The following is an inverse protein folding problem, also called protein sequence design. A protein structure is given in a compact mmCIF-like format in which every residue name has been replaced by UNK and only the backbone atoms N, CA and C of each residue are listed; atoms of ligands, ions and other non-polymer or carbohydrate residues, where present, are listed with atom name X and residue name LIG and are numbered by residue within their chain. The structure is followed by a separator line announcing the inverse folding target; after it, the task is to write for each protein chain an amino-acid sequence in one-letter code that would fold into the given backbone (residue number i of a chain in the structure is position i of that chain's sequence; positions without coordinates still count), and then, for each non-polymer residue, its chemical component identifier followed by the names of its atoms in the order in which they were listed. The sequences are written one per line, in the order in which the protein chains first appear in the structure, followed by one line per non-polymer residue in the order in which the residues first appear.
data_IF_733445494829
#
_entry.id   IF_733445494829
#
_cell.length_a   1.000
_cell.length_b   1.000
_cell.length_c   1.000
_cell.angle_alpha   90.00
_cell.angle_beta   90.00
_cell.angle_gamma   90.00
#
_symmetry.space_group_name_H-M   'P 1'
#
loop_
_entity.id
_entity.type
_entity.pdbx_description
1 polymer ?
#
# COMPACT_ATOMS: atom_id res chain seq x y z
N UNK A 1 8.22 29.71 20.13
CA UNK A 1 7.45 29.22 20.45
C UNK A 1 7.39 28.53 19.27
N UNK A 2 7.58 27.56 18.55
CA UNK A 2 6.95 26.76 16.85
C UNK A 2 6.09 25.58 17.25
N UNK A 3 5.17 26.44 16.73
CA UNK A 3 3.90 25.10 17.05
C UNK A 3 3.99 24.00 15.96
N UNK A 4 4.30 22.81 16.87
CA UNK A 4 3.92 22.24 16.45
C UNK A 4 2.66 20.96 15.17
N UNK A 5 2.97 21.66 13.61
CA UNK A 5 1.85 21.16 13.04
C UNK A 5 1.70 19.68 13.10
N UNK A 6 0.80 19.42 14.15
CA UNK A 6 0.53 18.03 14.39
C UNK A 6 -0.71 17.60 13.41
N UNK A 7 -0.79 18.20 12.12
CA UNK A 7 -1.96 17.91 10.92
C UNK A 7 -1.00 17.27 9.81
N UNK A 8 -2.02 16.46 9.17
CA UNK A 8 -1.65 15.90 7.91
C UNK A 8 -1.71 17.32 7.09
N UNK A 9 -1.01 17.74 6.36
CA UNK A 9 -0.07 18.90 5.88
C UNK A 9 -0.73 18.73 4.23
N UNK A 10 -1.82 19.74 3.86
CA UNK A 10 -2.37 19.92 2.72
C UNK A 10 -1.81 18.74 1.53
N UNK A 11 -0.78 19.01 0.93
CA UNK A 11 0.04 18.20 -0.08
C UNK A 11 -0.17 16.80 0.58
N UNK A 12 -0.07 16.25 1.64
CA UNK A 12 -0.14 14.90 2.26
C UNK A 12 -1.40 14.06 2.32
N UNK A 13 -2.74 15.33 2.05
CA UNK A 13 -4.18 14.79 1.95
C UNK A 13 -4.22 14.65 0.32
N UNK A 14 -3.80 16.01 -0.28
CA UNK A 14 -3.75 15.49 -2.02
C UNK A 14 -3.20 14.05 -2.35
N UNK A 15 -1.65 13.90 -1.87
CA UNK A 15 -1.24 12.57 -2.22
C UNK A 15 -2.24 11.49 -2.19
N UNK A 16 -2.51 11.44 -0.68
CA UNK A 16 -3.86 10.23 -0.26
C UNK A 16 -4.84 10.10 -1.13
N UNK A 17 -5.03 11.38 -1.66
CA UNK A 17 -6.80 11.22 -2.72
C UNK A 17 -6.06 11.20 -4.14
N UNK A 18 -5.12 11.72 -4.66
CA UNK A 18 -4.99 11.26 -6.21
C UNK A 18 -4.70 9.76 -6.04
N UNK A 19 -3.74 9.41 -5.23
CA UNK A 19 -3.45 7.52 -5.22
C UNK A 19 -4.67 6.81 -5.05
N UNK A 20 -5.62 7.42 -4.19
CA UNK A 20 -6.98 6.80 -4.15
C UNK A 20 -7.83 6.80 -5.45
N UNK A 21 -7.96 8.12 -6.07
CA UNK A 21 -8.60 8.48 -7.28
C UNK A 21 -7.22 7.51 -8.66
N UNK A 22 -6.35 7.10 -8.26
CA UNK A 22 -5.82 6.81 -9.25
C UNK A 22 -6.06 5.39 -9.10
N UNK A 23 -6.02 4.45 -7.90
CA UNK A 23 -6.76 2.81 -7.86
C UNK A 23 -8.18 2.60 -8.42
N UNK A 24 -9.26 3.94 -8.08
CA UNK A 24 -10.17 4.09 -9.08
C UNK A 24 -10.28 3.93 -9.77
N UNK A 25 -9.72 4.83 -10.78
CA UNK A 25 -9.24 5.13 -11.85
C UNK A 25 -8.80 3.99 -12.83
N UNK A 26 -8.14 2.62 -12.55
CA UNK A 26 -7.15 2.14 -13.02
C UNK A 26 -8.46 0.50 -13.26
N UNK A 27 -9.88 0.46 -12.57
CA UNK A 27 -10.73 0.15 -12.80
C UNK A 27 -11.21 -0.03 -14.00
N UNK A 28 -11.64 1.42 -14.83
CA UNK A 28 -12.21 1.82 -15.64
C UNK A 28 -12.13 0.81 -17.00
N UNK A 29 -10.59 0.85 -17.68
CA UNK A 29 -10.29 0.08 -18.15
C UNK A 29 -10.90 -1.70 -18.59
N UNK A 30 -11.97 -2.10 -17.87
CA UNK A 30 -12.78 -3.18 -17.22
C UNK A 30 -11.87 -4.33 -16.17
N UNK A 31 -13.10 -5.19 -16.49
CA UNK A 31 -12.44 -6.43 -15.67
C UNK A 31 -12.93 -7.67 -16.36
N UNK A 32 -11.61 -8.19 -16.35
CA UNK A 32 -11.65 -10.01 -17.12
C UNK A 32 -12.52 -11.19 -16.08
N UNK A 33 -13.79 -11.40 -16.36
CA UNK A 33 -13.91 -12.25 -15.63
C UNK A 33 -13.77 -13.72 -15.84
N UNK A 34 -12.75 -14.04 -14.74
CA UNK A 34 -12.44 -15.59 -14.67
C UNK A 34 -13.54 -16.35 -14.01
N UNK A 35 -14.38 -17.35 -14.27
CA UNK A 35 -15.06 -18.24 -13.87
C UNK A 35 -15.49 -18.63 -12.31
N UNK A 36 -14.56 -17.82 -11.30
CA UNK A 36 -14.63 -18.36 -10.22
C UNK A 36 -14.88 -16.99 -9.19
N UNK A 37 -15.43 -16.04 -9.66
CA UNK A 37 -16.09 -14.64 -9.28
C UNK A 37 -15.19 -13.75 -8.69
N UNK A 38 -14.05 -14.22 -9.20
CA UNK A 38 -12.76 -12.95 -9.13
C UNK A 38 -12.19 -12.38 -10.02
N UNK A 39 -12.29 -11.28 -11.07
CA UNK A 39 -12.27 -10.76 -11.90
C UNK A 39 -10.76 -10.50 -11.66
N UNK A 40 -9.07 -10.65 -13.13
CA UNK A 40 -9.02 -9.96 -13.42
C UNK A 40 -8.80 -8.34 -13.38
N UNK A 41 -8.23 -7.65 -12.94
CA UNK A 41 -8.13 -5.88 -12.83
C UNK A 41 -6.64 -5.21 -12.95
N UNK A 42 -6.63 -4.34 -13.18
CA UNK A 42 -5.45 -3.40 -12.82
C UNK A 42 -5.51 -2.69 -11.60
N UNK A 43 -6.61 -3.01 -10.67
CA UNK A 43 -6.73 -2.62 -9.58
C UNK A 43 -5.62 -2.55 -8.86
N UNK A 44 -5.28 -3.94 -8.82
CA UNK A 44 -3.80 -4.27 -7.58
C UNK A 44 -2.43 -3.41 -8.11
N UNK A 45 -2.46 -3.24 -9.42
CA UNK A 45 -1.84 -2.06 -9.71
C UNK A 45 -1.53 -0.49 -8.92
N UNK A 46 -2.56 -0.26 -8.92
CA UNK A 46 -3.00 0.58 -8.21
C UNK A 46 -2.31 0.88 -7.01
N UNK A 47 -2.71 -0.77 -6.17
CA UNK A 47 -2.64 -0.64 -4.47
C UNK A 47 -1.44 -0.81 -4.59
N UNK A 48 -0.61 -1.26 -5.28
CA UNK A 48 0.72 -1.69 -5.18
C UNK A 48 1.60 -0.38 -5.24
N UNK A 49 1.14 0.75 -6.11
CA UNK A 49 1.86 2.10 -6.82
C UNK A 49 1.40 3.19 -5.15
N UNK A 50 0.41 2.87 -4.61
CA UNK A 50 0.14 3.73 -3.38
C UNK A 50 1.11 3.34 -2.20
N UNK A 51 1.05 1.92 -2.11
CA UNK A 51 2.02 1.37 -1.39
C UNK A 51 3.68 1.80 -1.07
N UNK A 52 4.42 1.11 -2.61
CA UNK A 52 5.90 1.45 -2.55
C UNK A 52 5.82 3.06 -2.61
N UNK A 53 5.03 4.23 -3.58
CA UNK A 53 5.23 5.64 -3.72
C UNK A 53 5.32 6.43 -2.18
N UNK A 54 4.77 6.01 -2.10
CA UNK A 54 3.59 6.63 -0.63
C UNK A 54 4.36 6.30 0.55
N UNK A 55 4.77 5.11 0.28
CA UNK A 55 4.77 4.40 1.68
C UNK A 55 3.76 3.48 2.89
N UNK A 56 4.59 3.58 4.03
CA UNK A 56 3.69 2.86 5.07
C UNK A 56 2.11 3.46 5.43
N UNK A 57 2.48 4.83 5.56
CA UNK A 57 1.28 5.64 5.85
C UNK A 57 0.37 6.12 5.20
N UNK A 58 0.66 7.02 4.06
CA UNK A 58 0.01 7.54 3.14
C UNK A 58 -0.51 6.74 1.94
N UNK A 59 0.34 5.58 1.65
CA UNK A 59 -0.04 4.41 0.50
C UNK A 59 -1.07 3.64 1.61
N UNK A 60 -0.77 3.28 2.63
CA UNK A 60 -2.36 2.21 2.88
C UNK A 60 -3.39 3.74 3.47
N UNK A 61 -3.04 4.61 3.95
CA UNK A 61 -4.61 5.47 3.56
C UNK A 61 -5.09 5.81 2.85
N UNK A 62 -4.27 6.12 1.78
CA UNK A 62 -5.13 6.05 0.24
C UNK A 62 -5.81 5.44 0.31
N UNK A 63 -5.46 3.33 0.09
CA UNK A 63 -6.08 2.27 -0.03
C UNK A 63 -7.21 2.24 0.73
N UNK A 64 -7.30 2.95 1.66
CA UNK A 64 -8.15 2.52 3.01
C UNK A 64 -8.85 3.91 2.34
N UNK A 65 -9.01 4.80 2.12
CA UNK A 65 -10.19 5.72 1.52
C UNK A 65 -10.73 5.80 0.26
N UNK A 66 -9.62 4.46 -0.01
CA UNK A 66 -10.64 3.86 -2.11
C UNK A 66 -11.55 2.40 -1.48
N UNK A 67 -10.93 1.99 -0.49
CA UNK A 67 -11.95 0.59 0.12
C UNK A 67 -13.44 1.16 0.62
N UNK A 68 -12.56 2.25 1.43
CA UNK A 68 -13.97 2.81 2.52
C UNK A 68 -14.84 3.67 1.15
N UNK A 69 -14.79 4.37 0.30
CA UNK A 69 -15.79 4.86 -1.03
C UNK A 69 -16.28 4.13 -1.65
N UNK A 70 -15.34 2.90 -2.14
CA UNK A 70 -15.70 2.00 -2.85
C UNK A 70 -17.14 0.42 -1.66
N UNK A 71 -17.04 0.40 -0.36
CA UNK A 71 -17.89 0.34 0.49
C UNK A 71 -18.96 0.94 0.68
N UNK A 72 -18.58 2.84 0.81
CA UNK A 72 -19.83 3.60 0.94
C UNK A 72 -20.92 3.90 -0.52
N UNK A 73 -20.19 3.07 -1.42
CA UNK A 73 -21.18 2.81 -2.23
C UNK A 73 -20.78 3.41 -4.03
N UNK A 74 -20.19 3.77 -3.87
CA UNK A 74 -19.09 4.64 -4.89
C UNK A 74 -18.93 3.39 -5.84
N UNK A 75 -19.73 3.23 -7.56
CA UNK A 75 -18.65 1.93 -8.40
C UNK A 75 -17.64 2.11 -8.70
N UNK A 76 -16.64 1.99 -7.74
CA UNK A 76 -15.04 1.93 -8.50
C UNK A 76 -14.58 1.28 -8.03
N UNK A 77 -14.92 -0.23 -7.66
CA UNK A 77 -14.18 -1.38 -7.00
C UNK A 77 -14.35 -2.10 -8.29
N UNK A 78 -13.73 -3.32 -8.13
CA UNK A 78 -13.49 -4.29 -9.48
C UNK A 78 -14.97 -4.05 -10.47
N UNK A 79 -15.19 -4.22 -11.52
CA UNK A 79 -16.10 -4.12 -12.59
C UNK A 79 -17.16 -3.65 -12.22
N UNK A 80 -17.04 -2.59 -11.51
CA UNK A 80 -17.86 -1.21 -11.30
C UNK A 80 -18.81 -1.58 -10.03
N UNK A 81 -18.28 -3.11 -9.13
CA UNK A 81 -19.25 -3.15 -8.21
C UNK A 81 -19.08 -2.10 -7.14
N UNK A 82 -19.71 -1.66 -6.00
CA UNK A 82 -19.84 -1.00 -4.90
C UNK A 82 -20.61 -2.01 -4.00
N UNK A 83 -20.31 -0.96 -2.93
CA UNK A 83 -21.31 -1.56 -1.48
C UNK A 83 -20.82 -2.41 -0.73
N UNK A 84 -21.26 -2.37 0.65
CA UNK A 84 -21.20 -3.72 2.09
C UNK A 84 -21.24 -5.26 0.99
N UNK A 85 -22.13 -5.24 0.02
CA UNK A 85 -22.19 -6.48 -0.35
C UNK A 85 -21.59 -7.50 -1.03
N UNK A 86 -20.18 -6.44 -1.69
CA UNK A 86 -18.97 -6.78 -1.67
C UNK A 86 -18.25 -7.76 -1.37
N UNK A 87 -18.45 -7.36 -0.34
CA UNK A 87 -18.04 -8.61 0.84
C UNK A 87 -18.52 -9.69 1.22
N UNK A 88 -19.46 -10.22 1.01
CA UNK A 88 -20.32 -11.51 0.73
C UNK A 88 -19.56 -12.16 0.08
N UNK A 89 -18.84 -11.29 -1.44
CA UNK A 89 -18.61 -12.52 -2.44
C UNK A 89 -16.76 -12.50 -2.34
N UNK A 90 -16.55 -13.72 -2.76
CA UNK A 90 -15.52 -14.07 -3.24
C UNK A 90 -14.03 -13.05 -2.64
N UNK A 91 -14.39 -12.29 -3.76
CA UNK A 91 -13.33 -11.18 -3.79
C UNK A 91 -13.08 -10.66 -2.46
N UNK A 92 -14.11 -10.13 -1.93
CA UNK A 92 -14.20 -9.48 -0.50
C UNK A 92 -12.94 -9.43 0.41
N UNK A 93 -12.52 -10.68 0.32
CA UNK A 93 -11.09 -10.79 1.18
C UNK A 93 -10.10 -10.28 0.76
N UNK A 94 -9.88 -10.43 -0.84
CA UNK A 94 -8.53 -9.34 -1.69
C UNK A 94 -8.91 -7.90 -1.54
N UNK A 95 -10.19 -7.66 -1.21
CA UNK A 95 -10.51 -6.12 -0.87
C UNK A 95 -9.57 -5.54 0.32
N UNK A 96 -10.39 -6.88 1.27
CA UNK A 96 -9.68 -5.72 2.89
C UNK A 96 -8.25 -6.39 2.87
N UNK A 97 -7.57 -7.52 2.11
CA UNK A 97 -5.96 -7.65 2.21
C UNK A 97 -5.17 -6.82 1.75
N UNK A 98 -5.81 -6.19 0.50
CA UNK A 98 -5.12 -4.39 0.13
C UNK A 98 -4.52 -3.56 1.61
N UNK A 99 -5.02 -3.89 2.42
CA UNK A 99 -4.98 -2.79 3.47
C UNK A 99 -3.97 -3.22 3.79
N UNK A 100 -3.65 -4.22 4.79
CA UNK A 100 -2.55 -5.34 5.34
C UNK A 100 -1.82 -5.05 4.15
N UNK A 101 -1.61 -5.77 2.76
CA UNK A 101 -0.86 -5.77 1.81
C UNK A 101 -0.47 -4.74 1.55
N UNK A 102 -0.52 -2.98 1.81
CA UNK A 102 -0.32 -1.89 1.21
C UNK A 102 1.00 -1.32 2.23
N UNK A 103 0.28 -1.33 3.59
CA UNK A 103 1.10 -1.58 4.86
C UNK A 103 2.06 -2.31 5.12
N UNK A 104 2.32 -3.73 4.74
CA UNK A 104 3.44 -4.17 4.14
C UNK A 104 4.68 -3.76 3.35
N UNK A 105 3.87 -3.78 2.10
CA UNK A 105 4.87 -3.11 1.22
C UNK A 105 5.43 -1.78 1.49
N UNK A 106 4.44 -1.12 1.81
CA UNK A 106 4.90 0.49 2.25
C UNK A 106 6.02 0.51 3.23
N UNK A 107 5.95 -0.35 4.23
CA UNK A 107 6.97 -1.28 5.43
C UNK A 107 8.96 -1.23 4.85
N UNK A 108 8.32 -2.16 3.90
CA UNK A 108 8.94 -2.86 3.28
C UNK A 108 9.98 -1.63 2.14
N UNK A 109 9.13 -0.79 1.14
CA UNK A 109 10.04 -0.02 0.56
C UNK A 109 10.65 1.34 1.44
N UNK A 110 10.32 1.76 2.74
CA UNK A 110 10.69 2.74 3.27
C UNK A 110 12.03 2.11 4.14
N UNK A 111 12.23 1.17 4.31
CA UNK A 111 12.93 0.10 5.22
C UNK A 111 14.13 -0.27 4.80
N UNK A 112 14.14 -0.47 3.33
CA UNK A 112 15.21 -1.10 2.37
C UNK A 112 16.03 -0.41 2.12
N UNK A 113 17.39 -0.41 2.53
CA UNK A 113 18.21 0.58 2.14
C UNK A 113 19.03 0.84 0.26
N UNK A 114 18.34 0.00 -0.11
CA UNK A 114 19.14 -0.50 -1.48
C UNK A 114 17.60 1.01 -3.02
N UNK A 115 18.48 1.86 -3.14
CA UNK A 115 17.57 3.00 -4.34
C UNK A 115 17.29 2.53 -5.59
N UNK A 116 17.03 0.83 -5.53
CA UNK A 116 16.76 -0.11 -6.45
C UNK A 116 15.66 -0.25 -6.77
N UNK A 117 15.30 -0.90 -7.76
CA UNK A 117 14.05 -1.51 -8.68
C UNK A 117 13.80 -3.08 -8.20
N UNK A 118 15.18 -4.00 -7.27
CA UNK A 118 14.53 -5.29 -6.61
C UNK A 118 14.40 -4.69 -5.45
N UNK A 119 14.42 -4.20 -4.76
CA UNK A 119 13.87 -3.90 -3.26
C UNK A 119 12.16 -3.57 -3.43
N UNK A 120 11.81 -2.41 -4.57
CA UNK A 120 10.43 -2.41 -4.77
C UNK A 120 9.98 -3.45 -5.35
N UNK A 121 10.53 -4.38 -5.84
CA UNK A 121 9.53 -5.40 -6.36
C UNK A 121 9.40 -6.30 -5.44
N UNK A 122 10.63 -6.60 -4.61
CA UNK A 122 10.01 -7.97 -3.50
C UNK A 122 9.09 -7.07 -2.42
N UNK A 123 9.01 -5.60 -2.26
CA UNK A 123 8.35 -5.13 -1.75
C UNK A 123 6.82 -4.82 -2.19
N UNK A 124 6.39 -5.07 -3.36
CA UNK A 124 5.23 -5.36 -4.24
C UNK A 124 4.89 -6.74 -4.02
N UNK A 125 5.66 -7.97 -4.17
CA UNK A 125 5.68 -9.37 -4.45
C UNK A 125 5.11 -9.59 -2.89
N UNK A 126 5.92 -9.08 -1.82
CA UNK A 126 5.52 -9.62 -0.95
C UNK A 126 4.10 -8.83 -0.08
N UNK A 127 4.19 -7.15 0.18
CA UNK A 127 3.04 -6.95 0.75
C UNK A 127 1.62 -7.14 -0.36
N UNK A 128 1.77 -6.93 -2.19
CA UNK A 128 0.71 -6.54 -2.87
C UNK A 128 0.34 -8.22 -3.44
N UNK A 129 1.02 -9.28 -3.23
CA UNK A 129 0.77 -10.36 -3.68
C UNK A 129 0.87 -10.92 -2.70
N UNK A 130 2.13 -11.08 -2.17
CA UNK A 130 1.86 -12.69 -0.73
C UNK A 130 0.58 -12.73 0.67
N UNK A 131 0.76 -11.02 1.29
CA UNK A 131 -0.08 -10.32 2.01
C UNK A 131 -1.52 -10.49 1.28
N UNK A 132 -1.78 -10.35 0.11
CA UNK A 132 -3.25 -9.88 0.08
C UNK A 132 -3.89 -11.18 -0.60
N UNK A 133 -2.93 -12.42 -1.03
CA UNK A 133 -3.66 -13.30 -1.11
C UNK A 133 -3.79 -14.49 0.62
N UNK A 134 -2.62 -14.31 1.17
CA UNK A 134 -3.46 -15.18 2.60
C UNK A 134 -4.29 -14.68 2.95
N UNK A 135 -4.84 -12.87 2.62
CA UNK A 135 -6.30 -12.63 3.54
C UNK A 135 -7.38 -13.35 2.57
N UNK A 136 -7.14 -12.98 1.18
CA UNK A 136 -8.13 -13.26 0.26
C UNK A 136 -8.37 -14.35 -0.36
N UNK A 137 -7.32 -15.90 -0.14
CA UNK A 137 -7.25 -17.12 -0.43
C UNK A 137 -8.59 -17.80 0.41
N UNK A 138 -7.80 -17.33 1.59
CA UNK A 138 -8.65 -18.24 2.84
C UNK A 138 -10.35 -17.81 3.08
N UNK A 139 -10.14 -16.05 2.80
CA UNK A 139 -12.06 -15.90 2.41
C UNK A 139 -13.04 -16.51 1.18
N UNK A 140 -12.04 -16.38 -0.04
CA UNK A 140 -12.73 -17.41 -0.92
C UNK A 140 -13.28 -18.36 -0.95
N UNK A 141 -11.78 -19.26 0.35
CA UNK A 141 -12.51 -20.21 0.33
C UNK A 141 -13.81 -20.58 0.84
N UNK A 142 -14.02 -20.31 2.31
CA UNK A 142 -14.84 -19.45 2.98
C UNK A 142 -16.29 -19.46 2.44
N UNK A 143 -16.09 -18.22 1.61
CA UNK A 143 -17.08 -17.90 0.48
C UNK A 143 -17.78 -18.30 -0.15
N UNK A 144 -17.36 -19.97 -0.88
CA UNK A 144 -17.28 -20.14 -2.26
C UNK A 144 -17.67 -21.63 -1.39
N UNK A 145 -17.29 -22.08 -0.54
CA UNK A 145 -17.17 -23.56 -0.40
C UNK A 145 -16.35 -24.36 -0.74
N UNK A 146 -15.13 -23.81 -1.29
CA UNK A 146 -14.11 -24.60 -2.07
C UNK A 146 -12.76 -24.70 -1.16
N UNK A 147 -12.38 -26.15 -0.92
CA UNK A 147 -11.51 -26.66 -0.29
C UNK A 147 -10.67 -25.64 -0.72
N UNK A 148 -10.07 -25.65 0.62
CA UNK A 148 -8.43 -24.52 0.42
C UNK A 148 -7.57 -25.19 -0.77
N UNK A 149 -6.71 -26.04 -0.85
CA UNK A 149 -6.08 -25.87 -2.27
C UNK A 149 -6.51 -26.10 -3.71
N UNK A 150 -7.41 -26.26 -3.50
CA UNK A 150 -8.98 -25.66 -5.02
C UNK A 150 -8.63 -24.34 -5.16
N UNK A 151 -8.98 -23.63 -4.18
CA UNK A 151 -9.16 -21.84 -3.82
C UNK A 151 -7.32 -21.13 -4.11
N UNK A 152 -6.71 -22.31 -3.43
CA UNK A 152 -4.93 -21.93 -4.17
C UNK A 152 -4.62 -22.06 -5.81
N UNK A 153 -5.24 -22.77 -5.72
CA UNK A 153 -4.95 -23.92 -7.48
C UNK A 153 -5.62 -22.65 -8.35
N UNK A 154 -7.12 -21.85 -8.29
CA UNK A 154 -7.51 -21.14 -9.08
C UNK A 154 -7.07 -19.91 -9.01
N UNK A 155 -6.39 -19.52 -7.89
CA UNK A 155 -5.94 -18.59 -7.95
C UNK A 155 -4.59 -18.26 -8.52
N UNK A 156 -3.87 -19.53 -8.94
CA UNK A 156 -2.00 -19.37 -9.53
C UNK A 156 -2.91 -18.46 -11.16
N UNK A 157 -3.82 -18.38 -11.41
CA UNK A 157 -4.20 -18.33 -12.96
C UNK A 157 -4.26 -16.49 -12.73
N UNK A 158 -4.02 -15.92 -11.61
CA UNK A 158 -3.50 -14.49 -11.49
C UNK A 158 -2.39 -14.00 -11.28
N UNK A 159 -1.42 -15.06 -10.86
CA UNK A 159 -0.30 -15.08 -10.52
C UNK A 159 0.47 -13.79 -11.63
N UNK A 160 0.56 -14.60 -13.11
CA UNK A 160 1.05 -13.77 -14.12
C UNK A 160 0.72 -12.87 -14.09
N UNK A 161 -0.25 -11.66 -14.07
CA UNK A 161 -0.39 -10.47 -14.55
C UNK A 161 -0.33 -9.94 -13.09
N UNK A 162 -0.04 -10.58 -11.76
CA UNK A 162 0.48 -9.87 -11.19
C UNK A 162 1.95 -9.59 -10.55
N UNK A 163 2.50 -10.41 -11.19
CA UNK A 163 4.23 -10.53 -11.88
C UNK A 163 4.43 -9.32 -12.72
N UNK A 164 3.93 -9.14 -13.40
CA UNK A 164 3.90 -7.83 -14.51
C UNK A 164 3.44 -7.16 -13.41
N UNK A 165 2.53 -6.31 -12.88
CA UNK A 165 1.70 -5.44 -12.38
C UNK A 165 3.07 -5.05 -11.25
N UNK A 166 3.81 -5.90 -9.89
CA UNK A 166 4.42 -5.65 -9.27
C UNK A 166 5.93 -5.44 -10.22
N UNK A 167 6.32 -5.85 -11.37
CA UNK A 167 7.36 -5.30 -11.91
C UNK A 167 7.34 -4.00 -12.71
N UNK A 168 5.74 -3.60 -12.63
CA UNK A 168 5.48 -1.84 -13.27
C UNK A 168 5.79 -0.72 -12.97
N UNK A 169 5.11 -1.79 -11.06
CA UNK A 169 4.90 -0.83 -10.26
C UNK A 169 5.90 -0.06 -9.12
N UNK A 170 7.24 -1.36 -9.59
CA UNK A 170 8.87 -1.36 -9.28
C UNK A 170 9.23 -0.16 -10.01
N UNK A 171 9.25 -0.61 -11.20
CA UNK A 171 9.69 0.54 -12.13
C UNK A 171 9.47 1.82 -11.88
N UNK A 172 7.83 2.23 -11.99
CA UNK A 172 7.24 3.47 -11.82
C UNK A 172 7.96 4.15 -10.83
N UNK A 173 7.74 2.88 -9.33
CA UNK A 173 8.17 3.62 -7.81
C UNK A 173 9.63 4.34 -7.90
N UNK A 174 10.46 3.35 -8.74
CA UNK A 174 12.24 3.53 -9.05
C UNK A 174 12.14 4.91 -9.08
N UNK A 175 11.53 4.86 -10.57
CA UNK A 175 11.75 6.05 -11.38
C UNK A 175 10.98 7.49 -10.86
N UNK A 176 10.07 7.78 -10.14
CA UNK A 176 9.96 8.17 -9.24
C UNK A 176 10.36 9.00 -8.08
N UNK A 177 11.08 7.68 -7.42
CA UNK A 177 11.82 8.08 -6.36
C UNK A 177 13.10 8.84 -6.73
N UNK A 178 13.99 8.28 -7.73
CA UNK A 178 14.71 9.07 -8.69
C UNK A 178 14.04 10.35 -8.65
N UNK A 179 13.12 11.01 -9.60
CA UNK A 179 12.84 12.28 -9.61
C UNK A 179 12.29 13.12 -8.40
N UNK A 180 11.62 12.87 -7.33
CA UNK A 180 11.57 12.96 -6.14
C UNK A 180 11.66 12.11 -4.93
N UNK A 181 13.65 12.57 -4.38
CA UNK A 181 13.91 11.71 -3.49
C UNK A 181 12.85 12.52 -1.85
N UNK A 182 12.78 11.71 -1.28
CA UNK A 182 11.50 11.98 -0.17
C UNK A 182 10.28 11.65 -0.49
N UNK A 183 9.48 10.86 -1.25
CA UNK A 183 8.42 10.71 -0.41
C UNK A 183 8.06 9.35 -0.10
N UNK A 184 8.99 8.81 0.33
CA UNK A 184 8.90 8.00 1.24
C UNK A 184 8.95 8.18 2.57
N UNK A 185 8.05 8.49 2.85
CA UNK A 185 8.00 9.09 4.72
C UNK A 185 9.00 9.18 5.40
N UNK A 186 9.84 9.84 5.75
CA UNK A 186 11.28 9.33 6.50
C UNK A 186 10.47 9.19 7.96
N UNK A 187 10.79 7.68 8.62
CA UNK A 187 10.66 6.99 9.89
C UNK A 187 11.09 8.42 10.76
N UNK A 188 10.46 9.02 12.03
CA UNK A 188 11.10 10.02 12.79
C UNK A 188 12.54 9.60 13.24
N UNK A 189 13.21 10.52 13.07
CA UNK A 189 14.94 10.39 12.98
C UNK A 189 14.60 10.60 14.70
N UNK A 190 15.03 9.21 14.96
CA UNK A 190 15.13 8.68 16.73
C UNK A 190 16.19 10.06 17.02
N UNK A 191 15.67 10.93 17.68
CA UNK A 191 16.43 12.41 18.68
C UNK A 191 17.55 11.81 19.12
N UNK A 192 18.66 11.80 18.58
CA UNK A 192 19.97 11.59 18.73
C UNK A 192 19.85 12.12 20.46
N UNK A 193 20.68 11.35 21.33
CA UNK A 193 20.87 11.92 22.56
C UNK A 193 22.11 12.89 22.98
N UNK A 194 22.96 13.10 22.26
CA UNK A 194 24.10 13.23 22.03
C UNK A 194 23.94 15.22 22.52
N UNK A 195 22.84 15.98 22.50
CA UNK A 195 23.01 17.06 22.89
C UNK A 195 22.29 17.61 24.25
N UNK A 196 22.52 16.30 25.52
CA UNK A 196 22.02 16.99 27.01
C UNK A 196 23.12 16.81 27.59
N UNK A 197 24.49 16.39 26.66
CA UNK A 197 25.85 15.95 27.66
C UNK A 197 26.79 17.16 27.94
N UNK A 198 26.66 18.32 27.04
CA UNK A 198 27.66 19.21 26.57
C UNK A 198 26.84 20.72 27.37
N UNK A 199 25.88 20.28 28.14
CA UNK A 199 25.46 21.39 28.75
C UNK A 199 25.35 21.39 30.43
N UNK A 200 26.50 20.83 30.77
CA UNK A 200 26.65 20.43 32.33
C UNK A 200 28.06 20.41 32.38
N UNK A 201 28.81 21.14 31.99
CA UNK A 201 30.26 21.31 32.32
C UNK A 201 30.00 23.14 33.39
N UNK A 202 29.97 22.84 34.88
CA UNK A 202 30.55 23.58 35.65
C UNK A 202 31.31 24.59 35.14
N UNK A 203 30.87 26.27 35.17
CA UNK A 203 31.90 27.23 34.70
C UNK A 203 32.69 27.92 35.79
N UNK A 204 33.56 27.22 36.36
CA UNK A 204 34.19 27.36 37.63
C UNK A 204 34.95 28.37 37.12
N UNK A 205 35.34 29.62 36.40
CA UNK A 205 35.16 31.13 37.20
C UNK A 205 37.55 30.72 37.74
N UNK A 206 37.78 31.00 36.40
CA UNK A 206 39.76 31.60 37.31
C UNK A 206 38.95 32.86 37.63
N UNK A 207 39.19 33.79 38.89
CA UNK A 207 39.37 35.09 39.42
C UNK A 207 40.31 34.84 40.25
N UNK A 208 41.31 35.26 40.74
CA UNK A 208 42.68 36.11 41.54
C UNK A 208 43.69 34.54 41.57
#
# INVERSE_FOLDING_TARGET
MTATRTGLGAARIARIAVFAALIAALTLPGAVPIGFGVPITLQTLGVMLAAVVLGPLEGTLAVVVYVALGLAGLPILAGGSAGLGVLAGPSGGFLLGFIPGALVAGLLAARLPWRGVWPLLAATLIGGVGVVYAVGVPWMAAVTGMPLPAAIGVNLAFLPGDLVKAVVAALVAAAVHRARPGMLGRAPRRAQPEQRESASAPETAGRA
#
